data_IF_094244384765
#
_entry.id   IF_094244384765
#
_cell.length_a   1.000
_cell.length_b   1.000
_cell.length_c   1.000
_cell.angle_alpha   90.00
_cell.angle_beta   90.00
_cell.angle_gamma   90.00
#
_symmetry.space_group_name_H-M   'P 1'
#
loop_
_entity.id
_entity.type
_entity.pdbx_description
1 polymer ?
#
# COMPACT_ATOMS: atom_id res chain seq x y z
N UNK A 1 7.41 6.63 17.35
CA UNK A 1 6.37 7.30 16.91
C UNK A 1 5.63 7.73 15.46
N UNK A 2 6.40 8.17 14.53
CA UNK A 2 6.20 8.26 13.27
C UNK A 2 5.78 6.94 12.66
N UNK A 3 6.83 6.33 12.37
CA UNK A 3 6.90 4.54 11.98
C UNK A 3 5.13 3.85 12.48
N UNK A 4 5.03 4.30 13.80
CA UNK A 4 3.03 3.34 13.98
C UNK A 4 2.22 4.21 12.87
N UNK A 5 2.55 5.57 12.96
CA UNK A 5 0.86 6.72 12.02
C UNK A 5 1.59 5.83 10.54
N UNK A 6 2.02 5.67 9.99
CA UNK A 6 3.16 5.39 8.81
C UNK A 6 2.24 3.53 8.75
N UNK A 7 2.57 3.22 9.27
CA UNK A 7 2.02 1.22 9.07
C UNK A 7 0.53 1.86 9.29
N UNK A 8 -0.16 2.41 10.07
CA UNK A 8 -1.15 2.57 10.29
C UNK A 8 -2.21 3.06 9.28
N UNK A 9 -1.41 4.19 7.73
CA UNK A 9 -1.79 4.65 7.24
C UNK A 9 -1.82 3.28 5.64
N UNK A 10 -0.08 3.51 5.78
CA UNK A 10 0.10 2.83 4.31
C UNK A 10 0.02 1.82 4.37
N UNK A 11 -0.16 1.14 5.54
CA UNK A 11 -0.59 -0.80 5.76
C UNK A 11 -2.17 -0.64 5.49
N UNK A 12 -2.68 0.04 5.88
CA UNK A 12 -4.10 0.12 5.63
C UNK A 12 -4.98 0.09 4.46
N UNK A 13 -4.06 1.38 3.37
CA UNK A 13 -4.08 1.46 2.38
C UNK A 13 -3.44 0.17 1.07
N UNK A 14 -2.40 -0.12 1.65
CA UNK A 14 -1.56 -1.58 1.04
C UNK A 14 -2.64 -2.62 1.62
N UNK A 15 -3.65 -2.77 2.33
CA UNK A 15 -4.29 -4.08 2.67
C UNK A 15 -5.39 -3.54 1.71
N UNK A 16 -6.37 -2.58 1.48
CA UNK A 16 -7.13 -2.32 0.59
C UNK A 16 -6.77 -2.54 -0.64
N UNK A 17 -5.96 -2.16 -1.30
CA UNK A 17 -5.43 -2.17 -2.68
C UNK A 17 -5.38 -3.31 -3.14
N UNK A 18 -4.32 -4.41 -2.53
CA UNK A 18 -4.44 -5.87 -1.97
C UNK A 18 -5.41 -6.60 -2.40
N UNK A 19 -6.51 -6.74 -1.05
CA UNK A 19 -7.54 -7.37 -0.48
C UNK A 19 -8.53 -7.14 -1.41
N UNK A 20 -9.02 -5.49 -2.00
CA UNK A 20 -10.22 -5.43 -2.39
C UNK A 20 -9.86 -4.69 -4.02
N UNK A 21 -9.15 -5.00 -4.73
CA UNK A 21 -8.80 -4.26 -5.78
C UNK A 21 -9.88 -3.75 -6.37
N UNK A 22 -11.25 -4.57 -6.83
CA UNK A 22 -12.22 -4.22 -7.91
C UNK A 22 -13.32 -3.18 -6.61
N UNK A 23 -12.99 -3.00 -5.21
CA UNK A 23 -14.72 -1.99 -4.49
C UNK A 23 -13.29 -0.93 -4.66
N UNK A 24 -12.16 -1.09 -4.61
CA UNK A 24 -11.39 0.72 -4.92
C UNK A 24 -11.34 1.02 -6.39
N UNK A 25 -11.63 0.01 -7.33
CA UNK A 25 -11.44 0.37 -8.65
C UNK A 25 -13.34 1.34 -8.57
N UNK A 26 -14.32 0.56 -8.13
CA UNK A 26 -15.66 1.48 -7.96
C UNK A 26 -15.89 2.48 -7.41
N UNK A 27 -15.13 2.82 -6.27
CA UNK A 27 -15.03 4.37 -6.50
C UNK A 27 -14.96 5.41 -6.26
N UNK A 28 -13.84 5.01 -7.82
CA UNK A 28 -13.13 5.81 -8.65
C UNK A 28 -14.25 6.12 -9.65
N UNK A 29 -14.36 7.71 -9.76
CA UNK A 29 -15.51 8.23 -10.89
C UNK A 29 -14.80 7.33 -12.55
N UNK A 30 -13.86 6.77 -12.49
CA UNK A 30 -13.03 5.98 -13.72
C UNK A 30 -13.90 4.45 -13.76
N UNK A 31 -14.54 4.11 -13.20
CA UNK A 31 -15.01 2.48 -12.11
C UNK A 31 -15.64 1.79 -13.77
N UNK A 32 -16.76 2.43 -14.45
CA UNK A 32 -17.28 1.86 -15.32
C UNK A 32 -16.54 1.22 -16.49
N UNK A 33 -15.71 2.05 -17.13
CA UNK A 33 -14.75 1.67 -18.23
C UNK A 33 -13.57 0.55 -17.97
N UNK A 34 -13.39 1.23 -16.77
CA UNK A 34 -11.69 0.99 -16.30
C UNK A 34 -11.39 -0.42 -15.07
N UNK A 35 -12.97 -0.74 -14.83
CA UNK A 35 -13.10 -1.86 -13.90
C UNK A 35 -12.59 -3.35 -14.87
N UNK A 36 -13.02 -3.45 -16.37
CA UNK A 36 -12.92 -4.54 -17.05
C UNK A 36 -11.26 -5.07 -17.86
N UNK A 37 -10.88 -3.45 -17.33
CA UNK A 37 -8.92 -3.85 -17.65
C UNK A 37 -8.40 -4.08 -17.10
N UNK A 38 -7.54 -5.68 -17.45
CA UNK A 38 -6.73 -6.11 -16.65
C UNK A 38 -5.48 -6.07 -16.68
N UNK A 39 -4.92 -4.60 -16.70
CA UNK A 39 -3.99 -3.87 -16.54
C UNK A 39 -4.22 -2.87 -15.15
N UNK A 40 -5.07 -2.40 -15.04
CA UNK A 40 -4.90 -1.47 -14.18
C UNK A 40 -5.49 -2.03 -13.10
N UNK A 41 -5.58 -3.24 -13.12
CA UNK A 41 -5.89 -4.51 -11.67
C UNK A 41 -4.54 -4.81 -11.42
N UNK A 42 -3.71 -4.81 -12.03
CA UNK A 42 -2.43 -5.45 -12.22
C UNK A 42 -1.72 -4.34 -10.95
N UNK A 43 -1.87 -3.06 -12.02
CA UNK A 43 -1.20 -1.64 -11.36
C UNK A 43 -1.91 -1.45 -10.09
N UNK A 44 -3.27 -1.65 -9.65
CA UNK A 44 -3.53 -1.37 -8.08
C UNK A 44 -2.92 -2.41 -7.17
N UNK A 45 -2.50 -3.64 -7.56
CA UNK A 45 -1.49 -4.09 -6.42
C UNK A 45 -0.71 -3.97 -6.63
N UNK A 46 0.12 -3.65 -7.50
CA UNK A 46 1.65 -3.15 -7.62
C UNK A 46 1.56 -1.75 -6.73
N UNK A 47 0.64 -0.80 -6.80
CA UNK A 47 0.60 0.37 -6.24
C UNK A 47 0.57 -0.50 -4.43
N UNK A 48 -0.12 -1.13 -4.25
CA UNK A 48 -0.32 -1.89 -2.58
C UNK A 48 0.88 -2.75 -2.76
N UNK A 49 1.56 -3.32 -2.82
CA UNK A 49 3.25 -4.08 -2.91
C UNK A 49 3.85 -2.75 -2.64
N UNK A 50 3.61 -1.67 -3.20
CA UNK A 50 4.68 -0.83 -2.84
C UNK A 50 4.88 -0.13 -1.80
N UNK A 51 3.16 0.10 -1.26
CA UNK A 51 3.12 0.87 -0.01
C UNK A 51 3.38 -0.65 0.83
N UNK A 52 3.14 -1.60 0.98
CA UNK A 52 3.87 -2.76 1.59
C UNK A 52 5.31 -2.66 2.01
N UNK A 53 6.44 -2.50 0.68
CA UNK A 53 7.37 -1.96 1.01
C UNK A 53 7.89 -1.10 1.27
N UNK A 54 6.99 0.37 1.69
CA UNK A 54 7.38 1.58 2.35
C UNK A 54 7.21 1.38 3.69
N UNK A 55 6.23 0.43 4.42
CA UNK A 55 6.32 0.19 5.44
C UNK A 55 7.19 -0.87 6.25
N UNK A 56 7.56 -1.75 5.45
CA UNK A 56 8.88 -2.28 5.71
C UNK A 56 9.92 -1.70 6.06
N UNK A 57 10.27 -0.57 4.96
CA UNK A 57 11.91 0.10 5.26
C UNK A 57 11.08 1.19 5.94
N UNK A 58 10.60 1.59 6.46
CA UNK A 58 10.62 2.43 7.79
C UNK A 58 10.29 1.60 9.20
N UNK A 59 9.96 0.26 8.99
CA UNK A 59 10.30 -0.29 10.44
C UNK A 59 11.64 -0.85 10.28
N UNK A 60 12.28 -1.64 9.02
CA UNK A 60 14.00 -1.62 9.12
C UNK A 60 14.52 -0.27 9.31
N UNK A 61 14.64 0.66 9.24
CA UNK A 61 15.27 1.58 9.66
C UNK A 61 14.72 2.56 11.11
N UNK A 62 13.70 2.27 11.78
CA UNK A 62 13.29 2.28 13.09
C UNK A 62 14.29 1.12 14.08
N UNK A 63 14.51 0.07 13.71
CA UNK A 63 14.88 -1.40 13.61
C UNK A 63 16.47 -0.96 14.00
N UNK A 64 16.92 -0.71 12.60
CA UNK A 64 18.50 -0.57 12.90
C UNK A 64 18.75 0.67 13.42
N UNK A 65 17.81 1.98 13.36
CA UNK A 65 18.11 2.65 14.50
C UNK A 65 17.91 2.71 16.49
N UNK A 66 17.29 1.60 16.28
CA UNK A 66 17.10 1.22 17.66
C UNK A 66 18.07 0.32 18.24
N UNK A 67 18.47 -0.59 17.40
CA UNK A 67 20.04 -1.47 17.91
C UNK A 67 21.23 -0.79 17.58
N UNK A 68 21.16 0.83 17.32
CA UNK A 68 22.73 1.19 17.25
C UNK A 68 23.73 0.73 16.44
N UNK A 69 23.56 0.14 15.30
CA UNK A 69 23.95 -0.03 14.41
C UNK A 69 24.29 1.11 13.06
N UNK A 70 23.95 2.03 13.81
CA UNK A 70 24.13 3.73 12.81
C UNK A 70 24.66 5.15 13.66
#
# INVERSE_FOLDING_TARGET
MAAIWVTFIFGSFSYMLLKYPHDVLKVSPFSREFSENPLLKIFIKFVGWIFLLLVIGVWTEAIVTQLGMV
#
